data_IF_693349984387
#
_entry.id   IF_693349984387
#
_cell.length_a   1.000
_cell.length_b   1.000
_cell.length_c   1.000
_cell.angle_alpha   90.00
_cell.angle_beta   90.00
_cell.angle_gamma   90.00
#
_symmetry.space_group_name_H-M   'P 1'
#
loop_
_entity.id
_entity.type
_entity.pdbx_description
1 polymer ?
#
# COMPACT_ATOMS: atom_id res chain seq x y z
N UNK A 1 8.56 11.06 10.77
CA UNK A 1 7.68 10.41 11.93
C UNK A 1 6.21 10.66 12.08
N UNK A 2 5.59 10.09 11.30
CA UNK A 2 3.96 10.28 11.34
C UNK A 2 3.10 8.87 12.35
N UNK A 3 2.17 9.22 12.97
CA UNK A 3 1.40 8.35 13.59
C UNK A 3 0.50 7.25 12.69
N UNK A 4 0.19 6.35 12.93
CA UNK A 4 -0.19 5.14 12.20
C UNK A 4 -2.18 5.69 12.05
N UNK A 5 -2.57 6.61 13.39
CA UNK A 5 -4.04 7.36 13.25
C UNK A 5 -3.94 8.07 12.08
N UNK A 6 -2.94 9.05 11.72
CA UNK A 6 -3.08 10.07 10.80
C UNK A 6 -3.36 9.59 9.86
N UNK A 7 -2.14 8.31 9.25
CA UNK A 7 -1.92 7.97 7.69
C UNK A 7 -2.99 7.47 7.27
N UNK A 8 -3.67 6.20 8.92
CA UNK A 8 -4.86 5.66 8.25
C UNK A 8 -6.15 6.88 7.91
N UNK A 9 -6.73 7.75 8.64
CA UNK A 9 -7.20 9.11 8.58
C UNK A 9 -7.00 9.26 6.90
N UNK A 10 -5.62 9.60 6.69
CA UNK A 10 -5.53 10.75 5.04
C UNK A 10 -5.75 9.40 4.02
N UNK A 11 -5.33 8.72 4.61
CA UNK A 11 -5.85 7.46 3.25
C UNK A 11 -7.14 6.75 2.92
N UNK A 12 -8.02 6.89 4.16
CA UNK A 12 -9.23 6.38 4.45
C UNK A 12 -9.68 5.10 4.13
N UNK A 13 -8.18 4.39 4.79
CA UNK A 13 -8.63 3.13 5.43
C UNK A 13 -8.40 2.45 6.89
N UNK A 14 -9.00 1.60 7.24
CA UNK A 14 -9.05 1.25 8.47
C UNK A 14 -7.52 0.40 9.11
N UNK A 15 -7.33 1.02 10.27
CA UNK A 15 -6.04 0.95 11.17
C UNK A 15 -5.26 -0.64 10.88
N UNK A 16 -6.03 -1.70 11.09
CA UNK A 16 -6.22 -3.14 11.02
C UNK A 16 -5.78 -3.65 9.03
N UNK A 17 -6.35 -3.09 8.20
CA UNK A 17 -5.73 -3.14 7.00
C UNK A 17 -4.12 -2.79 6.64
N UNK A 18 -4.23 -1.62 7.34
CA UNK A 18 -3.05 -0.69 7.17
C UNK A 18 -1.83 -2.00 8.03
N UNK A 19 -1.98 -2.32 9.18
CA UNK A 19 -0.95 -2.88 9.76
C UNK A 19 -0.87 -4.49 9.44
N UNK A 20 -1.83 -5.34 8.96
CA UNK A 20 -2.03 -6.57 8.42
C UNK A 20 -1.20 -6.15 6.98
N UNK A 21 -1.00 -5.47 5.91
CA UNK A 21 -0.50 -4.99 5.06
C UNK A 21 1.08 -4.94 5.59
N UNK A 22 1.92 -4.30 6.33
CA UNK A 22 2.91 -3.89 6.36
C UNK A 22 3.55 -4.94 7.01
N UNK A 23 2.96 -6.27 8.23
CA UNK A 23 3.03 -6.73 8.49
C UNK A 23 3.62 -8.17 7.36
N UNK A 24 2.52 -8.12 6.68
CA UNK A 24 2.74 -8.99 5.43
C UNK A 24 3.99 -8.59 4.63
N UNK A 25 4.35 -7.76 4.41
CA UNK A 25 6.05 -6.85 4.05
C UNK A 25 7.11 -7.31 4.68
N UNK A 26 6.72 -7.53 5.66
CA UNK A 26 7.81 -7.95 6.73
C UNK A 26 8.18 -6.83 8.07
N UNK A 27 7.76 -5.94 7.82
CA UNK A 27 7.22 -4.73 8.98
C UNK A 27 6.87 -4.98 10.23
N UNK A 28 7.44 -4.92 11.75
CA UNK A 28 6.74 -5.47 12.67
C UNK A 28 6.28 -3.77 13.35
N UNK A 29 5.05 -3.80 13.21
CA UNK A 29 3.95 -2.71 14.18
C UNK A 29 3.05 -3.26 15.06
N UNK A 30 2.72 -2.83 16.00
CA UNK A 30 2.14 -2.40 16.92
C UNK A 30 0.76 -2.20 16.43
N UNK A 31 -0.19 -2.78 16.79
CA UNK A 31 -2.30 -2.31 16.43
C UNK A 31 -2.49 -1.38 16.81
N UNK A 32 -1.36 -0.15 18.22
CA UNK A 32 -2.01 0.49 18.61
C UNK A 32 -2.13 1.76 18.11
N UNK A 33 -3.01 2.93 18.05
CA UNK A 33 -3.48 4.32 17.66
C UNK A 33 -1.82 5.37 17.77
N UNK A 34 -0.91 4.68 18.86
CA UNK A 34 0.24 5.83 18.90
C UNK A 34 1.42 5.18 18.20
N UNK A 35 1.13 3.82 16.91
CA UNK A 35 2.09 2.92 16.96
C UNK A 35 2.68 4.48 15.43
N UNK A 36 4.20 4.36 16.28
CA UNK A 36 4.94 5.22 14.79
C UNK A 36 4.91 4.36 13.49
N UNK A 37 4.92 5.02 12.28
CA UNK A 37 4.94 4.85 11.21
C UNK A 37 6.18 5.77 10.72
N UNK A 38 7.15 5.15 10.13
CA UNK A 38 8.64 5.36 9.56
C UNK A 38 7.97 6.45 8.02
N UNK A 39 8.77 6.95 8.07
CA UNK A 39 8.50 7.71 6.23
C UNK A 39 8.35 6.33 5.53
N UNK A 40 9.56 5.58 5.76
CA UNK A 40 9.43 3.98 4.79
C UNK A 40 7.87 3.74 4.47
N UNK A 41 7.53 3.01 5.59
CA UNK A 41 6.23 2.39 5.89
C UNK A 41 5.05 3.18 4.70
N UNK A 42 5.44 4.67 5.55
CA UNK A 42 4.39 5.76 4.88
C UNK A 42 4.73 5.97 3.41
N UNK A 43 5.41 5.32 2.43
CA UNK A 43 5.83 5.50 1.59
C UNK A 43 5.73 4.19 0.78
N UNK A 44 5.05 3.25 0.94
CA UNK A 44 4.53 1.95 0.82
C UNK A 44 3.24 2.23 0.82
N UNK A 45 2.66 2.02 1.85
CA UNK A 45 1.35 2.23 1.85
C UNK A 45 0.58 3.41 1.02
N UNK A 46 1.58 4.60 0.42
CA UNK A 46 0.99 5.57 -0.25
C UNK A 46 0.94 5.27 -1.74
N UNK A 47 2.36 4.42 -2.17
CA UNK A 47 2.40 3.10 -3.43
C UNK A 47 1.34 2.25 -3.81
N UNK A 48 0.99 1.59 -2.36
CA UNK A 48 -0.11 0.78 -2.70
C UNK A 48 -1.61 1.43 -2.82
N UNK A 49 -1.65 2.39 -1.71
CA UNK A 49 -3.22 2.88 -1.72
C UNK A 49 -3.26 3.82 -2.98
N UNK A 50 -2.70 4.70 -3.17
CA UNK A 50 -3.13 5.88 -4.13
C UNK A 50 -2.53 4.98 -5.75
N UNK A 51 -1.63 4.17 -5.64
CA UNK A 51 -0.98 3.33 -6.89
C UNK A 51 -1.96 2.41 -7.58
N UNK A 52 -3.21 2.56 -6.80
CA UNK A 52 -4.97 1.72 -7.24
C UNK A 52 -5.06 2.39 -8.64
N UNK A 53 -4.82 3.55 -8.98
CA UNK A 53 -5.27 4.32 -9.81
C UNK A 53 -4.26 3.97 -10.96
N UNK A 54 -2.75 3.44 -10.95
CA UNK A 54 -1.68 3.34 -11.63
C UNK A 54 -1.42 1.99 -12.35
N UNK A 55 -1.80 0.95 -11.05
CA UNK A 55 -1.71 -0.21 -10.97
C UNK A 55 -2.47 -1.20 -12.36
N UNK A 56 -3.60 -0.63 -12.33
CA UNK A 56 -5.32 -1.51 -12.81
C UNK A 56 -4.89 -0.89 -14.42
N UNK A 57 -3.83 -0.33 -14.72
CA UNK A 57 -3.50 0.05 -16.20
C UNK A 57 -2.42 -1.17 -16.50
N UNK A 58 -1.85 -1.51 -15.96
CA UNK A 58 -0.74 -2.43 -15.90
C UNK A 58 -0.93 -3.76 -16.52
N UNK A 59 -1.99 -4.42 -15.73
CA UNK A 59 -2.76 -5.56 -16.33
C UNK A 59 -3.24 -5.91 -17.98
N UNK A 60 -3.40 -4.77 -17.92
CA UNK A 60 -4.15 -4.94 -19.76
C UNK A 60 -2.84 -4.45 -20.74
N UNK A 61 -1.57 -4.39 -20.03
CA UNK A 61 -0.48 -4.46 -21.48
C UNK A 61 0.45 -5.84 -21.52
N UNK A 62 0.50 -6.39 -20.43
CA UNK A 62 1.28 -7.35 -20.52
C UNK A 62 0.44 -8.62 -21.51
N UNK A 63 -1.09 -8.78 -21.50
CA UNK A 63 -1.79 -9.61 -22.22
C UNK A 63 -1.60 -9.12 -24.00
N UNK A 64 -0.80 -7.96 -23.90
CA UNK A 64 -1.07 -7.52 -25.60
C UNK A 64 0.15 -8.09 -26.30
N UNK A 65 1.36 -8.70 -25.33
CA UNK A 65 2.56 -9.19 -26.32
C UNK A 65 2.16 -10.58 -26.68
N UNK A 66 0.99 -11.02 -26.57
CA UNK A 66 1.24 -12.80 -27.11
C UNK A 66 -0.01 -12.94 -28.20
N UNK A 67 -0.59 -11.51 -29.14
CA UNK A 67 -1.01 -12.27 -30.15
C UNK A 67 -0.37 -11.23 -31.55
N UNK A 68 0.89 -11.43 -31.67
CA UNK A 68 1.58 -10.76 -32.61
C UNK A 68 2.79 -11.88 -33.23
N UNK A 69 2.44 -12.93 -33.22
CA UNK A 69 3.28 -13.87 -33.30
C UNK A 69 2.37 -15.32 -33.89
N UNK A 70 1.40 -14.77 -34.39
CA UNK A 70 0.96 -15.85 -35.48
C UNK A 70 0.73 -15.52 -36.71
#
# INVERSE_FOLDING_TARGET
MKLLVKVATELNVGLHTVVEHLQKKGFEIDQKRTAKVTDEMYAELLKEFQGSIKRRKLLTFFKKQCRLLL
#
